data_IF_382205459758
#
_entry.id   IF_382205459758
#
_cell.length_a   1.000
_cell.length_b   1.000
_cell.length_c   1.000
_cell.angle_alpha   90.00
_cell.angle_beta   90.00
_cell.angle_gamma   90.00
#
_symmetry.space_group_name_H-M   'P 1'
#
loop_
_entity.id
_entity.type
_entity.pdbx_description
1 polymer ?
#
# COMPACT_ATOMS: atom_id res chain seq x y z
N UNK A 1 46.14 -41.04 -32.34
CA UNK A 1 46.62 -40.40 -31.95
C UNK A 1 45.40 -39.23 -32.26
N UNK A 2 44.84 -38.24 -31.38
CA UNK A 2 43.97 -37.57 -31.17
C UNK A 2 44.20 -36.21 -31.77
N UNK A 3 43.45 -35.68 -32.69
CA UNK A 3 42.92 -34.33 -32.03
C UNK A 3 41.52 -33.69 -33.05
N UNK A 4 40.02 -33.51 -32.81
CA UNK A 4 39.37 -32.92 -32.44
C UNK A 4 38.13 -32.33 -34.18
N UNK A 5 37.01 -32.47 -33.74
CA UNK A 5 36.70 -31.38 -35.47
C UNK A 5 36.78 -29.75 -34.76
N UNK A 6 36.59 -29.00 -35.83
CA UNK A 6 36.61 -27.79 -35.31
C UNK A 6 35.22 -27.46 -35.87
N UNK A 7 34.50 -26.80 -34.24
CA UNK A 7 33.08 -26.35 -34.40
C UNK A 7 33.05 -24.65 -35.11
N UNK A 8 32.65 -24.19 -35.27
CA UNK A 8 32.53 -22.97 -36.03
C UNK A 8 31.23 -22.31 -34.92
N UNK A 9 32.10 -21.24 -34.26
CA UNK A 9 31.27 -20.51 -33.35
C UNK A 9 30.56 -19.59 -33.96
N UNK A 10 29.07 -19.71 -34.28
CA UNK A 10 28.01 -18.96 -34.22
C UNK A 10 28.20 -18.41 -33.00
N UNK A 11 28.53 -16.98 -32.97
CA UNK A 11 28.13 -16.03 -32.12
C UNK A 11 26.28 -15.31 -31.83
N UNK A 12 25.95 -16.42 -30.58
CA UNK A 12 24.51 -15.78 -30.69
C UNK A 12 24.35 -14.46 -30.01
N UNK A 13 24.32 -13.49 -30.60
CA UNK A 13 24.11 -12.60 -29.95
C UNK A 13 22.95 -12.40 -29.39
N UNK A 14 22.60 -12.52 -27.71
CA UNK A 14 21.29 -12.78 -27.01
C UNK A 14 20.85 -11.48 -26.81
N UNK A 15 19.72 -11.00 -27.47
CA UNK A 15 19.26 -9.99 -27.67
C UNK A 15 18.46 -9.46 -26.32
N UNK A 16 18.73 -8.55 -25.36
CA UNK A 16 17.92 -8.44 -24.43
C UNK A 16 16.79 -8.30 -23.80
N UNK A 17 16.97 -8.55 -22.51
CA UNK A 17 14.98 -9.29 -22.42
C UNK A 17 14.11 -7.97 -21.97
N UNK A 18 13.82 -7.90 -22.82
CA UNK A 18 12.58 -6.76 -22.40
C UNK A 18 11.33 -7.48 -21.64
N UNK A 19 10.83 -8.58 -21.58
CA UNK A 19 10.03 -9.56 -21.25
C UNK A 19 10.20 -9.29 -19.74
N UNK A 20 11.78 -9.21 -19.12
CA UNK A 20 12.19 -9.29 -17.76
C UNK A 20 11.44 -7.95 -16.74
N UNK A 21 11.66 -6.88 -17.81
CA UNK A 21 11.17 -5.69 -17.40
C UNK A 21 9.74 -5.24 -16.45
N UNK A 22 9.05 -5.85 -17.74
CA UNK A 22 7.35 -5.87 -17.54
C UNK A 22 7.04 -6.67 -16.72
N UNK A 23 7.27 -8.01 -16.75
CA UNK A 23 6.91 -8.57 -15.71
C UNK A 23 7.27 -8.17 -14.46
N UNK A 24 8.18 -7.48 -13.93
CA UNK A 24 8.05 -6.87 -12.58
C UNK A 24 7.35 -5.45 -12.11
N UNK A 25 7.28 -5.05 -13.23
CA UNK A 25 6.28 -3.53 -13.02
C UNK A 25 4.88 -4.12 -13.05
N UNK A 26 4.26 -5.25 -13.64
CA UNK A 26 2.96 -5.68 -13.46
C UNK A 26 3.06 -6.54 -11.99
N UNK A 27 4.03 -7.06 -11.41
CA UNK A 27 3.75 -7.51 -10.34
C UNK A 27 3.66 -6.77 -9.67
N UNK A 28 4.92 -5.70 -9.27
CA UNK A 28 4.81 -4.13 -8.65
C UNK A 28 3.23 -3.49 -8.45
N UNK A 29 2.66 -3.62 -9.49
CA UNK A 29 0.93 -2.85 -9.51
C UNK A 29 -0.02 -4.07 -8.41
N UNK A 30 0.44 -4.84 -8.96
CA UNK A 30 -0.43 -6.32 -7.99
C UNK A 30 -0.18 -6.35 -6.90
N UNK A 31 1.20 -6.19 -6.40
CA UNK A 31 1.00 -6.15 -4.80
C UNK A 31 1.14 -4.55 -3.97
N UNK A 32 0.94 -3.46 -5.30
CA UNK A 32 0.54 -2.03 -4.57
C UNK A 32 -1.13 -2.11 -4.44
N UNK A 33 -1.99 -2.91 -5.30
CA UNK A 33 -3.52 -2.87 -5.33
C UNK A 33 -3.79 -3.73 -3.72
N UNK A 34 -2.97 -4.75 -3.57
CA UNK A 34 -3.02 -5.68 -2.38
C UNK A 34 -3.50 -4.88 -1.13
N UNK A 35 -2.06 -4.39 -1.51
CA UNK A 35 -1.47 -3.43 -0.03
C UNK A 35 -2.47 -2.22 -0.09
N UNK A 36 -2.85 -1.72 -1.12
CA UNK A 36 -4.45 -0.55 -0.35
C UNK A 36 -5.57 -0.98 -0.21
N UNK A 37 -5.57 -2.51 -0.93
CA UNK A 37 -6.77 -2.99 -0.17
C UNK A 37 -7.44 -2.91 1.47
N UNK A 38 -6.25 -3.23 2.12
CA UNK A 38 -6.30 -3.80 3.36
C UNK A 38 -5.23 -3.18 4.15
N UNK A 39 -4.89 -1.87 4.54
CA UNK A 39 -3.82 -0.83 5.23
C UNK A 39 -3.40 -1.75 6.42
N UNK A 40 -4.42 -2.48 6.79
CA UNK A 40 -4.37 -3.05 8.52
C UNK A 40 -3.60 -4.68 8.33
N UNK A 41 -3.63 -5.09 7.00
CA UNK A 41 -2.37 -6.71 7.19
C UNK A 41 -1.40 -6.61 7.04
N UNK A 42 -1.15 -7.67 7.91
CA UNK A 42 0.39 -8.21 8.16
C UNK A 42 1.45 -8.20 6.80
N UNK A 43 2.70 -7.69 6.59
CA UNK A 43 3.40 -8.26 5.38
C UNK A 43 3.17 -9.78 5.31
N UNK A 44 2.88 -11.11 6.15
CA UNK A 44 3.07 -12.40 6.35
C UNK A 44 1.44 -12.80 5.79
N UNK A 45 0.32 -12.11 5.96
CA UNK A 45 -0.89 -12.15 5.07
C UNK A 45 -0.51 -11.46 3.90
N UNK A 46 -0.24 -10.88 3.44
CA UNK A 46 -0.31 -9.98 2.11
C UNK A 46 0.96 -10.84 1.21
N UNK A 47 1.61 -11.49 1.70
CA UNK A 47 2.74 -12.52 1.04
C UNK A 47 1.95 -13.51 0.80
N UNK A 48 1.06 -14.42 2.15
CA UNK A 48 0.64 -15.78 2.01
C UNK A 48 -0.76 -15.28 0.73
N UNK A 49 -1.12 -14.25 0.29
CA UNK A 49 -2.43 -13.74 -0.56
C UNK A 49 -1.56 -13.58 -1.51
N UNK A 50 -0.81 -13.12 -1.69
CA UNK A 50 0.17 -12.56 -3.24
C UNK A 50 1.24 -14.15 -4.00
N UNK A 51 1.21 -15.11 -3.24
CA UNK A 51 1.57 -16.48 -3.41
C UNK A 51 0.83 -17.41 -3.84
N UNK A 52 -0.58 -16.87 -3.22
CA UNK A 52 -2.05 -17.84 -3.96
C UNK A 52 -1.55 -17.74 -5.45
N UNK A 53 -1.64 -18.48 -6.36
CA UNK A 53 -1.56 -19.29 -7.46
C UNK A 53 -0.53 -18.45 -8.13
N UNK A 54 0.63 -18.00 -7.83
CA UNK A 54 2.11 -17.96 -8.06
C UNK A 54 2.89 -19.29 -8.80
N UNK A 55 3.66 -19.29 -9.71
CA UNK A 55 4.45 -20.53 -10.54
C UNK A 55 5.21 -20.36 -9.65
N UNK A 56 6.01 -19.43 -8.50
CA UNK A 56 7.06 -18.57 -7.82
C UNK A 56 7.00 -17.92 -6.95
N UNK A 57 7.12 -18.74 -5.81
CA UNK A 57 6.90 -17.46 -4.07
C UNK A 57 8.25 -16.70 -4.20
N UNK A 58 7.10 -15.35 -3.14
CA UNK A 58 8.34 -14.52 -2.95
C UNK A 58 8.07 -14.03 -1.66
N UNK A 59 9.44 -14.18 -0.81
CA UNK A 59 9.26 -13.82 0.40
C UNK A 59 9.35 -12.77 1.31
N UNK A 60 8.72 -12.66 2.43
CA UNK A 60 8.48 -11.84 3.00
C UNK A 60 9.33 -10.46 3.26
N UNK A 61 10.61 -10.81 3.42
CA UNK A 61 11.27 -9.84 3.44
C UNK A 61 11.44 -8.89 1.82
N UNK A 62 11.39 -9.31 0.47
CA UNK A 62 11.29 -8.96 -0.92
C UNK A 62 10.04 -7.82 -0.84
N UNK A 63 8.33 -8.86 -0.28
CA UNK A 63 7.73 -8.23 -0.01
C UNK A 63 7.38 -6.96 0.71
N UNK A 64 8.28 -7.02 1.69
CA UNK A 64 8.11 -5.69 2.69
C UNK A 64 9.34 -4.55 1.95
N UNK A 65 10.57 -4.97 1.74
CA UNK A 65 11.43 -4.25 0.93
C UNK A 65 10.92 -3.32 -0.36
N UNK A 66 9.99 -4.09 -1.28
CA UNK A 66 8.89 -3.80 -1.91
C UNK A 66 7.58 -2.41 -1.99
N UNK A 67 7.31 -2.86 -0.63
CA UNK A 67 6.22 -1.90 -0.50
C UNK A 67 6.66 -0.70 0.24
N UNK A 68 7.97 -1.03 1.54
CA UNK A 68 8.55 0.70 1.09
C UNK A 68 9.26 1.24 0.32
N UNK A 69 9.65 0.67 -0.68
CA UNK A 69 10.04 1.28 -1.97
C UNK A 69 9.01 1.94 -2.75
N UNK A 70 7.46 1.37 -2.78
CA UNK A 70 6.66 2.03 -2.79
C UNK A 70 5.65 2.82 -1.93
N UNK A 71 6.47 3.92 -0.73
CA UNK A 71 5.97 4.05 0.50
C UNK A 71 4.79 3.48 0.77
N UNK A 72 4.46 2.30 1.02
CA UNK A 72 3.40 1.84 1.93
C UNK A 72 4.55 1.01 3.19
N UNK A 73 4.09 1.82 3.60
CA UNK A 73 3.79 1.47 4.97
C UNK A 73 2.62 1.06 5.99
N UNK A 74 2.59 0.19 7.22
CA UNK A 74 1.88 0.21 8.18
C UNK A 74 1.37 1.43 8.65
N UNK A 75 -0.05 1.27 9.00
CA UNK A 75 -0.52 2.44 9.98
C UNK A 75 -1.37 2.05 10.58
N UNK A 76 -0.37 3.00 11.86
CA UNK A 76 -1.54 2.64 13.32
C UNK A 76 -3.00 3.70 12.87
N UNK A 77 -4.01 2.54 14.40
CA UNK A 77 -5.07 3.41 14.18
C UNK A 77 -4.82 4.10 15.25
N UNK A 78 -5.29 5.84 15.51
CA UNK A 78 -5.30 6.62 16.10
C UNK A 78 -6.23 6.40 17.47
N UNK A 79 -5.86 6.20 18.63
CA UNK A 79 -6.62 6.16 20.01
C UNK A 79 -7.78 6.84 19.76
N UNK A 80 -9.07 7.02 19.23
CA UNK A 80 -10.04 8.07 19.65
C UNK A 80 -11.35 7.59 20.03
N UNK A 81 -12.10 8.20 21.03
CA UNK A 81 -13.44 7.43 20.87
C UNK A 81 -13.87 7.11 19.94
N UNK A 82 -15.03 5.83 19.88
CA UNK A 82 -15.65 5.26 18.87
C UNK A 82 -16.86 6.39 18.78
N UNK A 83 -17.36 7.26 17.62
CA UNK A 83 -18.23 7.95 17.40
C UNK A 83 -19.45 7.03 16.92
N UNK A 84 -20.59 7.17 17.51
CA UNK A 84 -21.80 6.43 17.01
C UNK A 84 -22.29 7.55 15.89
N UNK A 85 -22.93 6.71 14.78
CA UNK A 85 -23.32 7.48 13.50
C UNK A 85 -24.61 8.70 13.90
N UNK A 86 -24.97 8.55 15.31
CA UNK A 86 -25.71 9.96 15.52
C UNK A 86 -24.36 11.07 15.93
N UNK A 87 -24.17 10.78 17.09
CA UNK A 87 -23.07 11.78 16.91
C UNK A 87 -22.26 12.31 16.39
N UNK A 88 -21.40 11.32 14.78
CA UNK A 88 -21.10 11.88 13.82
C UNK A 88 -22.11 12.83 13.22
N UNK A 89 -23.12 12.75 12.87
CA UNK A 89 -24.04 13.36 12.40
C UNK A 89 -24.79 14.65 12.60
N UNK A 90 -24.54 14.75 14.66
CA UNK A 90 -25.11 15.78 14.93
C UNK A 90 -23.34 16.50 15.20
N UNK A 91 -22.47 16.10 15.36
CA UNK A 91 -20.97 17.44 14.93
C UNK A 91 -20.57 17.48 13.47
N UNK A 92 -21.40 16.88 12.34
CA UNK A 92 -20.89 17.21 11.25
C UNK A 92 -22.20 18.79 10.67
N UNK A 93 -23.33 18.12 11.38
CA UNK A 93 -24.34 19.23 11.65
C UNK A 93 -24.30 20.95 11.68
N UNK A 94 -23.81 20.65 13.18
CA UNK A 94 -23.53 21.58 13.94
C UNK A 94 -22.18 22.09 13.28
N UNK A 95 -21.11 21.54 12.77
CA UNK A 95 -20.35 22.49 12.03
C UNK A 95 -20.56 23.03 10.71
N UNK A 96 -21.34 22.29 10.45
CA UNK A 96 -21.87 22.79 9.00
C UNK A 96 -22.71 24.16 8.96
N UNK A 97 -23.63 24.33 10.39
CA UNK A 97 -24.31 25.32 10.58
C UNK A 97 -23.83 26.78 10.88
N UNK A 98 -22.01 26.09 11.75
CA UNK A 98 -21.49 27.33 12.33
C UNK A 98 -20.67 27.57 11.86
N UNK A 99 -19.94 26.96 10.15
CA UNK A 99 -19.16 27.62 9.42
C UNK A 99 -18.48 28.84 8.78
N UNK A 100 -20.00 29.36 8.61
CA UNK A 100 -19.65 30.94 8.53
C UNK A 100 -19.80 31.76 10.01
N UNK A 101 -19.66 31.16 11.47
CA UNK A 101 -19.93 32.42 12.00
C UNK A 101 -18.48 32.99 12.44
N UNK A 102 -18.79 34.39 12.67
CA UNK A 102 -18.19 35.72 13.15
C UNK A 102 -17.52 35.79 14.29
N UNK A 103 -16.57 36.12 14.81
CA UNK A 103 -15.80 36.46 16.11
C UNK A 103 -16.77 36.57 16.91
N UNK A 104 -17.62 37.17 16.77
CA UNK A 104 -18.58 37.69 18.01
C UNK A 104 -19.66 37.00 18.16
N UNK A 105 -20.15 36.12 17.46
CA UNK A 105 -20.64 34.65 17.33
C UNK A 105 -19.67 33.26 18.41
N UNK A 106 -18.88 33.30 18.16
CA UNK A 106 -17.68 32.22 18.60
C UNK A 106 -17.61 32.92 20.37
N UNK A 107 -17.50 34.33 20.69
CA UNK A 107 -17.58 35.00 21.89
C UNK A 107 -18.70 34.40 22.83
N UNK A 108 -19.78 34.26 22.14
CA UNK A 108 -21.29 33.64 22.78
C UNK A 108 -20.92 32.53 23.11
N UNK A 109 -20.35 31.44 22.88
CA UNK A 109 -20.52 29.84 23.18
C UNK A 109 -20.02 29.73 24.69
N UNK A 110 -20.47 29.26 25.56
CA UNK A 110 -19.64 28.99 26.39
C UNK A 110 -19.33 27.39 26.92
N UNK A 111 -18.09 27.21 27.13
CA UNK A 111 -18.04 25.77 27.50
C UNK A 111 -18.08 25.69 29.03
N UNK A 112 -19.11 23.92 29.23
CA UNK A 112 -18.62 23.62 30.92
C UNK A 112 -17.73 21.94 30.65
N UNK A 113 -17.00 21.78 30.88
CA UNK A 113 -15.92 20.76 30.84
C UNK A 113 -16.02 20.18 32.33
N UNK A 114 -16.70 19.02 32.85
CA UNK A 114 -16.06 18.86 34.45
C UNK A 114 -14.67 18.09 34.05
N UNK A 115 -13.96 18.62 34.81
CA UNK A 115 -11.95 18.04 35.01
C UNK A 115 -12.36 17.14 36.02
#
# INVERSE_FOLDING_TARGET
MTVTPTVDAKVLVVHASSKKKKKKKTERRRLSRLGKQNRRQTVAQLTAQYNAGASASVSEHTVQITLLDMALCSRCTTRVPLLTKCHRHLRLQWAREHRDWTMDEWKRVKWSDES
#
